data_IF_186057290199
#
_entry.id   IF_186057290199
#
_cell.length_a   1.000
_cell.length_b   1.000
_cell.length_c   1.000
_cell.angle_alpha   90.00
_cell.angle_beta   90.00
_cell.angle_gamma   90.00
#
_symmetry.space_group_name_H-M   'P 1'
#
loop_
_entity.id
_entity.type
_entity.pdbx_description
1 polymer ?
#
# COMPACT_ATOMS: atom_id res chain seq x y z
N UNK A 1 12.42 -26.58 21.69
CA UNK A 1 12.89 -26.95 20.36
C UNK A 1 12.09 -26.58 19.84
N UNK A 2 10.31 -27.23 19.95
CA UNK A 2 9.12 -26.47 18.98
C UNK A 2 8.94 -25.46 18.21
N UNK A 3 8.90 -24.61 18.83
CA UNK A 3 9.26 -22.79 18.38
C UNK A 3 10.18 -22.57 17.56
N UNK A 4 11.56 -23.29 17.34
CA UNK A 4 13.07 -22.65 16.45
C UNK A 4 12.38 -23.82 15.37
N UNK A 5 11.59 -25.22 15.56
CA UNK A 5 11.20 -25.26 14.20
C UNK A 5 10.13 -24.87 14.02
N UNK A 6 9.25 -24.38 13.79
CA UNK A 6 7.99 -23.96 13.53
C UNK A 6 8.37 -22.47 12.94
N UNK A 7 9.44 -21.73 13.42
CA UNK A 7 9.76 -20.54 12.94
C UNK A 7 10.90 -20.79 12.12
N UNK A 8 11.66 -21.68 11.64
CA UNK A 8 12.20 -22.30 10.69
C UNK A 8 11.57 -22.65 9.38
N UNK A 9 10.67 -23.57 9.44
CA UNK A 9 9.72 -23.73 8.64
C UNK A 9 8.94 -22.97 8.02
N UNK A 10 8.57 -21.76 8.74
CA UNK A 10 7.84 -20.88 8.51
C UNK A 10 8.83 -19.57 7.66
N UNK A 11 10.29 -19.95 7.98
CA UNK A 11 11.22 -19.00 6.80
C UNK A 11 11.23 -19.68 5.84
N UNK A 12 11.71 -20.99 5.35
CA UNK A 12 11.71 -21.35 3.96
C UNK A 12 10.41 -21.87 3.51
N UNK A 13 9.36 -21.71 3.71
CA UNK A 13 8.03 -21.19 2.95
C UNK A 13 7.87 -19.99 2.90
N UNK A 14 8.63 -18.94 3.17
CA UNK A 14 8.41 -17.67 3.27
C UNK A 14 9.67 -17.39 1.84
N UNK A 15 10.57 -17.49 2.05
CA UNK A 15 12.13 -17.87 1.30
C UNK A 15 10.84 -18.86 -0.02
N UNK A 16 10.62 -19.76 -0.07
CA UNK A 16 9.81 -20.24 -1.55
C UNK A 16 9.10 -19.50 -1.46
N UNK A 17 7.82 -18.93 -1.18
CA UNK A 17 6.91 -18.10 -1.85
C UNK A 17 7.73 -16.95 -2.56
N UNK A 18 8.45 -16.32 -2.02
CA UNK A 18 9.11 -14.47 -2.47
C UNK A 18 9.90 -15.33 -4.14
N UNK A 19 10.78 -16.43 -3.70
CA UNK A 19 11.67 -17.33 -4.96
C UNK A 19 10.63 -17.19 -6.19
N UNK A 20 9.52 -18.21 -6.17
CA UNK A 20 8.46 -18.18 -6.61
C UNK A 20 8.19 -17.29 -7.70
N UNK A 21 7.78 -15.88 -7.08
CA UNK A 21 6.89 -15.09 -7.34
C UNK A 21 7.96 -14.02 -7.77
N UNK A 22 9.78 -14.01 -7.89
CA UNK A 22 10.28 -13.41 -9.03
C UNK A 22 11.02 -14.07 -9.46
N UNK A 23 10.28 -15.12 -9.87
CA UNK A 23 10.70 -16.07 -11.23
C UNK A 23 9.45 -15.81 -11.68
N UNK A 24 8.41 -15.71 -11.44
CA UNK A 24 7.23 -15.39 -12.69
C UNK A 24 7.29 -13.85 -13.03
N UNK A 25 7.98 -13.15 -12.21
CA UNK A 25 8.09 -12.04 -12.68
C UNK A 25 9.21 -12.09 -13.89
N UNK A 26 10.11 -12.46 -13.38
CA UNK A 26 11.54 -12.42 -14.55
C UNK A 26 11.19 -13.36 -15.80
N UNK A 27 10.24 -14.44 -15.69
CA UNK A 27 9.47 -15.11 -16.57
C UNK A 27 8.45 -13.49 -17.56
N UNK A 28 7.55 -13.21 -16.72
CA UNK A 28 6.84 -11.99 -17.42
C UNK A 28 7.68 -11.02 -17.94
N UNK A 29 8.86 -10.70 -17.20
CA UNK A 29 9.52 -9.26 -17.68
C UNK A 29 10.00 -9.91 -19.52
N UNK A 30 10.83 -11.39 -19.49
CA UNK A 30 10.78 -11.79 -20.81
C UNK A 30 10.29 -12.11 -21.37
N UNK A 31 8.11 -12.14 -21.43
CA UNK A 31 7.49 -12.42 -22.32
C UNK A 31 7.43 -10.69 -22.88
N UNK A 32 7.29 -9.92 -21.94
CA UNK A 32 7.07 -8.38 -22.19
C UNK A 32 8.60 -7.88 -23.04
N UNK A 33 9.40 -8.17 -22.64
CA UNK A 33 10.88 -7.65 -24.18
C UNK A 33 10.75 -8.25 -25.46
N UNK A 34 10.33 -9.44 -25.21
CA UNK A 34 9.72 -10.07 -26.63
C UNK A 34 8.93 -9.10 -27.09
N UNK A 35 7.22 -8.81 -26.67
CA UNK A 35 6.42 -8.45 -27.32
C UNK A 35 6.28 -6.96 -27.57
N UNK A 36 7.18 -6.08 -26.84
CA UNK A 36 6.84 -4.76 -26.28
C UNK A 36 8.21 -4.21 -26.79
N UNK A 37 8.24 -2.79 -27.21
CA UNK A 37 9.47 -2.05 -27.17
C UNK A 37 9.02 -0.34 -26.86
N UNK A 38 10.12 0.10 -26.09
CA UNK A 38 10.18 1.70 -25.70
C UNK A 38 9.57 2.55 -26.23
N UNK A 39 8.89 3.03 -26.53
CA UNK A 39 8.67 3.95 -27.42
C UNK A 39 9.17 5.58 -27.18
N UNK A 40 8.96 5.52 -26.00
CA UNK A 40 9.50 7.22 -25.49
C UNK A 40 10.14 7.15 -23.83
N UNK A 41 11.51 6.64 -24.37
CA UNK A 41 12.67 6.99 -23.43
C UNK A 41 12.63 8.27 -21.88
N UNK A 42 12.16 9.31 -22.29
CA UNK A 42 12.00 9.91 -21.77
C UNK A 42 11.01 10.43 -20.40
N UNK A 43 9.77 9.54 -21.08
CA UNK A 43 8.84 9.48 -20.10
C UNK A 43 8.86 8.17 -19.15
N UNK A 44 9.97 7.38 -19.57
CA UNK A 44 9.95 6.24 -19.13
C UNK A 44 11.45 6.54 -17.56
N UNK A 45 12.16 7.70 -18.25
CA UNK A 45 12.86 8.36 -17.17
C UNK A 45 12.55 8.44 -15.72
N UNK A 46 11.06 10.41 -16.72
CA UNK A 46 10.95 10.74 -15.80
C UNK A 46 9.84 10.44 -15.21
N UNK A 47 8.44 9.44 -15.54
CA UNK A 47 7.74 8.41 -14.05
C UNK A 47 8.81 7.47 -13.81
N UNK A 48 9.92 7.07 -13.93
CA UNK A 48 10.87 6.14 -12.86
C UNK A 48 11.16 7.21 -11.61
N UNK A 49 11.77 7.82 -12.06
CA UNK A 49 11.99 9.37 -10.99
C UNK A 49 10.83 9.88 -10.05
N UNK A 50 9.53 9.93 -11.08
CA UNK A 50 8.30 10.33 -10.23
C UNK A 50 7.85 9.48 -9.02
N UNK A 51 7.47 8.47 -9.70
CA UNK A 51 7.20 7.18 -8.98
C UNK A 51 8.58 6.72 -7.80
N UNK A 52 9.84 6.93 -8.08
CA UNK A 52 10.37 6.45 -6.36
C UNK A 52 10.11 7.49 -5.73
N UNK A 53 10.25 9.02 -6.07
CA UNK A 53 10.00 9.92 -5.31
C UNK A 53 8.44 9.34 -4.61
N UNK A 54 7.81 9.56 -5.49
CA UNK A 54 6.12 9.27 -4.53
C UNK A 54 6.40 7.58 -3.53
N UNK A 55 6.82 7.12 -4.17
CA UNK A 55 7.33 5.44 -3.25
C UNK A 55 7.96 5.91 -2.17
N UNK A 56 8.73 7.13 -2.20
CA UNK A 56 9.42 7.72 -0.57
C UNK A 56 8.61 8.03 0.34
N UNK A 57 7.45 8.54 0.13
CA UNK A 57 6.53 9.23 1.10
C UNK A 57 5.19 8.43 1.18
N UNK A 58 5.30 6.97 1.00
CA UNK A 58 4.07 6.17 1.35
C UNK A 58 3.47 6.69 2.91
N UNK A 59 2.01 6.74 3.05
CA UNK A 59 1.39 6.91 4.11
C UNK A 59 1.08 6.03 5.06
N UNK A 60 1.36 5.20 5.98
CA UNK A 60 0.87 4.86 7.07
C UNK A 60 -0.43 4.65 7.70
N UNK A 61 -1.40 4.27 7.26
CA UNK A 61 -2.66 4.24 7.83
C UNK A 61 -2.86 3.81 9.22
N UNK A 62 -3.16 4.04 10.37
CA UNK A 62 -3.56 3.02 11.44
C UNK A 62 -4.77 2.02 11.28
N UNK A 63 -3.78 0.74 11.77
CA UNK A 63 -4.68 -0.79 11.63
C UNK A 63 -4.80 -1.18 10.03
N UNK A 64 -4.78 -0.72 9.07
CA UNK A 64 -4.56 -0.67 7.70
C UNK A 64 -3.98 -1.33 6.64
N UNK A 65 -2.30 -0.74 6.82
CA UNK A 65 -1.26 -0.84 6.02
C UNK A 65 -0.65 0.75 5.83
N UNK A 66 -0.33 0.53 4.40
CA UNK A 66 0.09 1.82 4.11
C UNK A 66 -0.11 1.64 2.72
N UNK A 67 -0.28 2.76 2.04
CA UNK A 67 -1.04 3.59 0.93
C UNK A 67 -0.02 4.29 0.13
N UNK A 68 0.51 4.13 -0.94
CA UNK A 68 1.59 4.76 -1.72
C UNK A 68 0.59 5.45 -2.90
N UNK A 69 0.83 6.75 -2.90
CA UNK A 69 0.65 8.06 -4.05
C UNK A 69 1.71 7.90 -5.42
N UNK A 70 2.45 6.64 -5.37
CA UNK A 70 3.15 6.49 -6.33
C UNK A 70 2.10 5.42 -7.79
N UNK A 71 1.14 5.00 -6.98
CA UNK A 71 -0.09 4.16 -7.94
C UNK A 71 -0.88 5.02 -8.55
N UNK A 72 -1.23 6.55 -8.29
CA UNK A 72 -1.57 7.47 -9.50
C UNK A 72 -0.54 7.43 -11.01
N UNK A 73 0.52 7.73 -10.36
CA UNK A 73 1.47 7.82 -11.49
C UNK A 73 2.07 6.40 -12.23
N UNK A 74 1.97 5.08 -11.33
CA UNK A 74 1.91 4.19 -12.29
C UNK A 74 0.72 3.46 -13.26
N UNK A 75 -0.64 4.14 -12.59
CA UNK A 75 -1.54 4.02 -13.54
C UNK A 75 -1.67 4.56 -14.28
N UNK A 76 -1.33 6.24 -14.39
CA UNK A 76 -1.46 6.55 -15.54
C UNK A 76 -0.53 6.69 -16.63
N UNK A 77 1.11 6.00 -16.10
CA UNK A 77 1.48 5.23 -17.48
C UNK A 77 1.24 3.82 -17.72
N UNK A 78 0.18 2.89 -17.33
CA UNK A 78 -0.38 2.17 -17.96
C UNK A 78 -1.40 2.55 -18.82
N UNK A 79 -2.10 3.93 -18.60
CA UNK A 79 -3.12 4.38 -19.86
C UNK A 79 -2.27 5.22 -21.18
N UNK A 80 -1.08 5.84 -20.57
CA UNK A 80 -0.24 6.57 -21.49
C UNK A 80 0.90 5.38 -22.48
N UNK A 81 1.38 4.78 -21.98
CA UNK A 81 2.53 3.50 -22.17
C UNK A 81 1.58 2.01 -22.80
N UNK A 82 3.09 1.27 -22.65
CA UNK A 82 2.87 -0.11 -22.58
C UNK A 82 2.80 -0.79 -21.56
N UNK A 83 2.58 -2.44 -21.79
CA UNK A 83 2.90 -3.24 -20.30
C UNK A 83 4.40 -3.31 -19.78
N UNK A 84 5.08 -3.53 -21.14
CA UNK A 84 6.95 -3.35 -20.70
C UNK A 84 7.22 -1.91 -20.07
N UNK A 85 6.69 -1.14 -20.46
CA UNK A 85 7.44 0.27 -20.07
C UNK A 85 7.11 0.74 -19.01
N UNK A 86 5.65 0.28 -17.97
CA UNK A 86 4.83 0.36 -16.92
C UNK A 86 5.73 -0.71 -15.96
N UNK A 87 5.48 -1.63 -15.88
CA UNK A 87 6.77 -2.93 -15.71
C UNK A 87 7.61 -2.18 -14.96
N UNK A 88 8.93 -1.77 -16.14
CA UNK A 88 9.75 -1.22 -15.60
C UNK A 88 9.92 0.10 -14.91
N UNK A 89 8.87 1.01 -15.13
CA UNK A 89 8.91 2.37 -14.71
C UNK A 89 8.60 1.39 -12.82
N UNK A 90 7.43 0.73 -12.41
CA UNK A 90 7.14 0.20 -11.23
C UNK A 90 8.00 -0.62 -10.52
N UNK A 91 8.91 -0.63 -11.26
CA UNK A 91 10.19 -1.93 -10.74
C UNK A 91 11.39 -0.94 -10.00
N UNK A 92 11.67 0.28 -11.12
CA UNK A 92 12.68 1.30 -10.96
C UNK A 92 12.43 2.15 -9.68
N UNK A 93 11.00 2.50 -9.44
CA UNK A 93 10.36 3.23 -8.38
C UNK A 93 10.33 2.75 -7.37
N UNK A 94 9.87 0.88 -7.26
CA UNK A 94 10.11 0.04 -5.54
C UNK A 94 11.96 -0.16 -5.42
N UNK A 95 12.44 0.06 -6.63
CA UNK A 95 14.11 0.00 -6.10
C UNK A 95 14.81 0.74 -5.61
N UNK A 96 14.52 2.37 -6.21
CA UNK A 96 14.91 3.44 -5.51
C UNK A 96 14.34 4.39 -4.86
N UNK A 97 13.56 3.59 -4.35
CA UNK A 97 12.59 4.52 -3.06
C UNK A 97 13.25 4.36 -1.49
N UNK A 98 13.27 6.13 -0.77
CA UNK A 98 14.23 5.94 0.11
C UNK A 98 13.34 6.29 1.52
N UNK A 99 12.28 5.54 1.90
CA UNK A 99 11.36 5.75 2.76
C UNK A 99 12.05 6.11 4.10
N UNK A 100 11.40 6.88 5.06
CA UNK A 100 12.31 6.87 6.06
C UNK A 100 11.42 6.09 6.90
N UNK A 101 11.84 5.30 8.06
CA UNK A 101 11.28 4.22 9.02
C UNK A 101 11.92 4.78 10.21
N UNK A 102 10.86 4.79 11.64
CA UNK A 102 11.34 5.16 12.96
C UNK A 102 12.01 4.29 13.51
N UNK A 103 13.02 4.51 13.85
CA UNK A 103 14.61 4.06 14.83
C UNK A 103 15.01 3.51 13.49
N UNK A 104 14.98 3.59 12.40
CA UNK A 104 16.26 3.35 11.23
C UNK A 104 16.77 4.09 10.69
N UNK A 105 15.57 5.74 10.46
CA UNK A 105 15.94 6.57 9.66
C UNK A 105 15.82 6.33 8.28
N UNK A 106 16.62 6.64 6.75
CA UNK A 106 16.42 6.43 5.83
C UNK A 106 16.62 4.83 5.05
N UNK A 107 15.59 4.39 4.31
CA UNK A 107 16.02 2.80 4.11
C UNK A 107 16.16 2.73 2.81
N UNK A 108 17.14 2.42 2.02
CA UNK A 108 17.19 2.48 0.75
C UNK A 108 17.64 0.85 0.11
N UNK A 109 17.85 0.42 -0.77
CA UNK A 109 18.26 -0.49 -1.71
C UNK A 109 19.27 -1.39 -0.70
N UNK A 110 20.62 -0.75 -0.25
CA UNK A 110 21.72 -1.24 0.33
C UNK A 110 21.45 -1.77 1.96
N UNK A 111 20.27 -1.22 1.88
CA UNK A 111 20.15 -1.18 4.24
C UNK A 111 18.71 -1.97 4.15
N UNK A 112 17.97 -2.67 2.85
CA UNK A 112 17.07 -2.94 3.19
C UNK A 112 17.14 -4.31 3.23
N UNK A 113 17.03 -5.28 3.93
CA UNK A 113 17.02 -6.65 3.58
C UNK A 113 16.22 -7.16 2.36
N UNK A 114 17.03 -7.94 1.32
CA UNK A 114 16.85 -8.06 0.16
C UNK A 114 15.99 -8.24 -0.23
N UNK A 115 14.99 -9.41 0.39
CA UNK A 115 13.99 -10.36 0.10
C UNK A 115 12.68 -9.27 0.41
N UNK A 116 12.69 -8.35 1.20
CA UNK A 116 11.75 -7.64 0.61
C UNK A 116 11.69 -6.45 -0.31
N UNK A 117 12.75 -6.60 -1.00
CA UNK A 117 13.15 -5.53 -2.07
C UNK A 117 12.30 -6.11 -2.99
N UNK A 118 12.66 -8.00 -3.69
CA UNK A 118 13.10 -9.06 -4.25
C UNK A 118 11.27 -8.90 -3.91
N UNK A 119 10.74 -9.07 -3.06
CA UNK A 119 8.84 -9.30 -3.24
C UNK A 119 8.46 -8.36 -3.66
N UNK A 120 8.58 -7.16 -3.45
CA UNK A 120 7.60 -6.02 -3.52
C UNK A 120 8.15 -5.62 -4.81
N UNK A 121 9.36 -6.16 -5.74
CA UNK A 121 9.55 -5.70 -7.23
C UNK A 121 8.80 -6.29 -7.75
N UNK A 122 9.04 -7.69 -7.12
CA UNK A 122 8.06 -8.74 -8.01
C UNK A 122 6.73 -8.67 -8.60
N UNK A 123 6.48 -8.02 -7.12
CA UNK A 123 4.98 -8.02 -7.33
C UNK A 123 3.96 -6.75 -7.94
N UNK A 124 5.31 -6.08 -8.10
CA UNK A 124 4.96 -4.49 -8.75
C UNK A 124 4.70 -5.26 -10.04
N UNK A 125 5.65 -5.28 -10.81
CA UNK A 125 6.17 -6.05 -12.15
C UNK A 125 4.99 -7.01 -12.19
N UNK A 126 4.21 -7.83 -11.60
CA UNK A 126 3.40 -9.05 -12.04
C UNK A 126 2.15 -8.04 -12.24
N UNK A 127 2.19 -7.53 -11.30
CA UNK A 127 0.54 -6.60 -10.38
C UNK A 127 0.37 -5.74 -12.27
N UNK A 128 1.22 -4.59 -11.91
CA UNK A 128 1.03 -3.66 -13.17
C UNK A 128 1.63 -4.10 -14.46
N UNK A 129 2.25 -5.04 -14.53
CA UNK A 129 2.53 -6.17 -16.18
C UNK A 129 1.17 -6.82 -16.72
N UNK A 130 0.53 -7.36 -15.39
CA UNK A 130 -0.52 -7.89 -16.19
C UNK A 130 -1.70 -6.91 -16.29
N UNK A 131 -1.67 -5.72 -15.46
CA UNK A 131 -3.02 -5.07 -15.48
C UNK A 131 -2.56 -4.30 -17.02
N UNK A 132 -1.36 -3.89 -17.37
CA UNK A 132 -1.25 -3.34 -18.54
C UNK A 132 -1.30 -4.06 -19.86
N UNK A 133 -1.12 -5.28 -19.88
CA UNK A 133 -1.89 -6.04 -21.09
C UNK A 133 -3.01 -6.43 -21.36
N UNK A 134 -3.80 -6.38 -20.33
CA UNK A 134 -4.92 -6.73 -19.41
C UNK A 134 -5.49 -4.98 -20.32
N UNK A 135 -5.49 -4.10 -20.43
CA UNK A 135 -5.62 -2.67 -20.68
C UNK A 135 -4.97 -2.89 -22.30
N UNK A 136 -4.29 -3.37 -22.52
CA UNK A 136 -3.44 -3.07 -24.43
C UNK A 136 -4.83 -4.02 -24.94
N UNK A 137 -4.60 -5.36 -24.54
CA UNK A 137 -5.78 -6.23 -25.19
C UNK A 137 -7.27 -5.43 -25.19
N UNK A 138 -8.07 -4.90 -23.96
CA UNK A 138 -9.18 -4.67 -23.78
C UNK A 138 -9.23 -3.08 -24.69
N UNK A 139 -8.56 -2.30 -25.08
CA UNK A 139 -8.86 -1.48 -25.35
C UNK A 139 -8.19 -1.50 -27.12
N UNK A 140 -7.90 -2.53 -27.17
CA UNK A 140 -7.47 -2.99 -28.73
C UNK A 140 -9.19 -3.11 -29.34
N UNK A 141 -10.12 -4.81 -28.63
CA UNK A 141 -10.94 -5.15 -28.77
C UNK A 141 -12.24 -4.08 -28.45
N UNK A 142 -12.61 -3.10 -27.59
CA UNK A 142 -13.51 -2.63 -27.21
C UNK A 142 -13.02 -1.33 -27.63
N UNK A 143 -13.62 -0.37 -28.67
CA UNK A 143 -13.46 0.40 -28.85
C UNK A 143 -14.50 1.61 -28.39
N UNK A 144 -14.01 2.56 -27.23
CA UNK A 144 -14.73 2.93 -26.60
C UNK A 144 -14.70 4.63 -26.72
N UNK A 145 -15.77 5.97 -27.51
CA UNK A 145 -15.28 7.04 -27.79
C UNK A 145 -14.82 7.54 -26.92
N UNK A 146 -13.84 7.82 -26.46
CA UNK A 146 -13.00 8.88 -25.57
C UNK A 146 -12.24 9.25 -26.31
N UNK A 147 -11.56 9.91 -26.70
CA UNK A 147 -9.80 10.62 -27.57
C UNK A 147 -8.67 10.31 -26.43
N UNK A 148 -8.74 9.96 -25.35
CA UNK A 148 -7.76 10.14 -24.80
C UNK A 148 -7.19 8.68 -24.04
N UNK A 149 -8.49 7.99 -23.13
CA UNK A 149 -8.08 6.87 -22.86
C UNK A 149 -9.23 6.12 -22.97
N UNK A 150 -9.25 4.42 -22.93
CA UNK A 150 -10.71 3.73 -23.10
C UNK A 150 -11.33 3.30 -21.28
N UNK A 151 -12.20 3.88 -20.79
CA UNK A 151 -12.36 3.87 -19.62
C UNK A 151 -12.91 2.13 -18.73
N UNK A 152 -13.36 1.29 -19.89
CA UNK A 152 -13.51 -0.11 -19.54
C UNK A 152 -12.45 -0.90 -19.80
N UNK A 153 -11.11 -0.38 -20.15
CA UNK A 153 -9.88 -0.53 -20.42
C UNK A 153 -9.50 -0.47 -18.95
N UNK A 154 -9.85 0.68 -18.72
CA UNK A 154 -9.04 1.52 -17.34
C UNK A 154 -9.54 0.90 -16.30
N UNK A 155 -10.77 0.69 -16.10
CA UNK A 155 -11.65 0.05 -15.08
C UNK A 155 -11.29 -1.43 -14.75
N UNK A 156 -11.05 -2.54 -16.16
CA UNK A 156 -10.54 -3.69 -15.61
C UNK A 156 -9.11 -3.75 -15.76
N UNK A 157 -8.24 -3.10 -16.05
CA UNK A 157 -7.11 -3.00 -15.61
C UNK A 157 -6.70 -2.20 -14.18
N UNK A 158 -7.75 -1.63 -13.55
CA UNK A 158 -7.25 -1.38 -12.21
C UNK A 158 -8.25 -2.42 -11.04
N UNK A 159 -9.11 -2.83 -11.41
CA UNK A 159 -9.73 -4.08 -11.15
C UNK A 159 -8.79 -5.46 -11.02
N UNK A 160 -7.99 -5.83 -12.16
CA UNK A 160 -6.48 -6.80 -12.21
C UNK A 160 -5.44 -6.62 -11.22
N UNK A 161 -5.46 -5.25 -11.17
CA UNK A 161 -4.43 -4.55 -10.46
C UNK A 161 -4.66 -4.88 -9.01
N UNK A 162 -5.72 -4.36 -8.50
CA UNK A 162 -6.30 -4.47 -7.15
C UNK A 162 -6.05 -5.99 -6.67
N UNK A 163 -6.95 -6.93 -7.65
CA UNK A 163 -6.93 -8.11 -7.02
C UNK A 163 -5.95 -8.77 -7.05
N UNK A 164 -4.74 -9.01 -7.94
CA UNK A 164 -3.40 -9.16 -8.33
C UNK A 164 -2.79 -8.75 -6.79
N UNK A 165 -2.61 -7.25 -6.95
CA UNK A 165 -1.98 -6.54 -5.37
C UNK A 165 -2.39 -7.26 -4.29
N UNK A 166 -3.39 -7.50 -4.05
CA UNK A 166 -4.27 -7.48 -2.35
C UNK A 166 -3.95 -9.08 -2.07
N UNK A 167 -4.16 -10.01 -2.71
CA UNK A 167 -3.58 -11.00 -3.35
C UNK A 167 -2.18 -11.89 -2.69
N UNK A 168 -1.74 -10.54 -3.31
CA UNK A 168 0.24 -11.08 -3.25
C UNK A 168 0.57 -10.81 -1.98
N UNK A 169 0.07 -9.65 -1.41
CA UNK A 169 0.10 -8.97 0.06
C UNK A 169 -0.60 -9.58 0.85
N UNK A 170 -1.82 -10.50 0.65
CA UNK A 170 -2.38 -10.89 1.76
C UNK A 170 -2.35 -12.51 2.07
N UNK A 171 -1.40 -12.93 0.76
CA UNK A 171 -0.78 -14.42 0.56
C UNK A 171 0.79 -14.05 1.86
N UNK A 172 1.56 -12.99 1.46
CA UNK A 172 2.79 -12.78 2.19
C UNK A 172 2.33 -12.06 3.88
N UNK A 173 1.44 -12.03 4.25
CA UNK A 173 1.01 -11.46 5.58
C UNK A 173 0.72 -12.99 6.13
N UNK A 174 -0.05 -13.68 5.47
CA UNK A 174 -0.62 -14.75 5.84
C UNK A 174 0.25 -16.18 5.95
N UNK A 175 1.60 -15.87 5.37
CA UNK A 175 3.13 -16.61 6.19
C UNK A 175 3.63 -15.57 6.79
N UNK A 176 3.72 -14.42 7.28
CA UNK A 176 4.26 -13.61 8.20
C UNK A 176 3.54 -13.56 9.55
N UNK A 177 2.32 -13.62 9.70
CA UNK A 177 1.70 -13.48 10.87
C UNK A 177 0.48 -15.06 10.84
N UNK A 178 1.19 -16.01 10.38
CA UNK A 178 -0.02 -17.34 10.60
C UNK A 178 -1.16 -17.46 10.58
N UNK A 179 -1.85 -16.44 10.07
CA UNK A 179 -2.94 -16.36 10.00
C UNK A 179 -3.94 -16.81 8.61
N UNK A 180 -5.28 -16.98 8.73
CA UNK A 180 -5.96 -17.20 7.52
C UNK A 180 -6.18 -16.08 6.47
N UNK A 181 -5.90 -16.31 5.31
CA UNK A 181 -5.39 -15.21 3.87
C UNK A 181 -7.11 -14.58 4.06
N UNK A 182 -8.17 -15.19 4.11
CA UNK A 182 -9.08 -14.95 3.74
C UNK A 182 -9.76 -13.84 5.18
N UNK A 183 -9.10 -13.88 6.23
CA UNK A 183 -9.19 -13.44 7.22
C UNK A 183 -8.52 -12.01 7.25
N UNK A 184 -7.21 -11.95 6.68
CA UNK A 184 -6.39 -10.57 6.45
C UNK A 184 -6.77 -9.81 5.56
N UNK A 185 -7.03 -10.56 4.22
CA UNK A 185 -7.83 -9.83 3.23
C UNK A 185 -9.17 -9.53 3.77
N UNK A 186 -9.80 -9.08 4.48
CA UNK A 186 -11.25 -8.45 5.27
C UNK A 186 -11.01 -7.84 5.79
N UNK A 187 -9.85 -8.15 6.67
CA UNK A 187 -9.53 -7.09 7.54
C UNK A 187 -8.68 -5.86 7.61
N UNK A 188 -7.92 -5.93 6.13
CA UNK A 188 -6.37 -5.21 6.14
C UNK A 188 -7.39 -4.22 4.63
N UNK A 189 -8.11 -5.01 3.28
CA UNK A 189 -7.91 -4.60 2.35
C UNK A 189 -9.72 -4.12 1.87
N UNK A 190 -10.57 -4.48 2.65
CA UNK A 190 -11.76 -4.01 2.42
C UNK A 190 -11.63 -2.30 2.68
N UNK A 191 -10.97 -2.03 3.55
CA UNK A 191 -11.00 -0.02 3.82
C UNK A 191 -10.01 0.55 3.03
N UNK A 192 -9.24 0.15 1.98
CA UNK A 192 -8.17 -0.02 1.13
C UNK A 192 -8.88 0.32 0.04
N UNK A 193 -9.89 -0.41 -0.64
CA UNK A 193 -10.03 -0.64 -1.88
C UNK A 193 -10.89 1.21 -2.06
N UNK A 194 -11.32 1.66 -1.72
CA UNK A 194 -12.19 2.92 -1.95
C UNK A 194 -10.64 4.12 -1.92
N UNK A 195 -9.80 3.87 -0.90
CA UNK A 195 -9.25 4.80 -1.41
C UNK A 195 -8.03 4.90 -2.82
N UNK A 196 -7.60 2.98 -2.79
CA UNK A 196 -7.08 2.63 -4.29
C UNK A 196 -7.73 3.22 -5.34
N UNK A 197 -9.13 2.93 -5.83
CA UNK A 197 -10.11 3.88 -6.87
C UNK A 197 -10.05 5.39 -6.86
N UNK A 198 -9.99 5.73 -5.07
CA UNK A 198 -9.92 7.33 -5.18
C UNK A 198 -8.48 7.59 -6.07
N UNK A 199 -7.63 6.92 -5.37
CA UNK A 199 -5.98 7.37 -6.40
C UNK A 199 -6.23 7.18 -7.69
N UNK A 200 -6.44 5.84 -8.34
CA UNK A 200 -6.69 5.62 -9.35
C UNK A 200 -7.27 6.54 -10.12
N UNK A 201 -8.24 7.19 -9.90
CA UNK A 201 -8.93 8.64 -10.67
C UNK A 201 -8.10 9.49 -10.70
N UNK A 202 -7.07 9.99 -9.51
CA UNK A 202 -6.26 10.80 -9.70
C UNK A 202 -5.44 10.29 -10.89
N UNK A 203 -5.14 9.32 -11.11
CA UNK A 203 -4.18 8.88 -11.85
C UNK A 203 -4.15 9.18 -13.55
N UNK A 204 -6.20 9.30 -13.95
CA UNK A 204 -6.71 9.14 -15.11
C UNK A 204 -6.36 10.65 -15.50
N UNK A 205 -6.61 11.76 -13.67
CA UNK A 205 -6.30 13.42 -14.15
C UNK A 205 -4.42 13.31 -14.38
N UNK A 206 -3.71 12.66 -14.16
CA UNK A 206 -2.00 12.62 -14.42
C UNK A 206 -1.87 12.20 -15.69
N UNK A 207 -2.64 11.37 -16.37
CA UNK A 207 -2.65 10.29 -17.53
C UNK A 207 -3.10 11.87 -18.48
N UNK A 208 -4.61 12.51 -18.31
CA UNK A 208 -5.11 13.72 -19.29
C UNK A 208 -3.78 14.76 -19.10
N UNK A 209 -3.97 15.12 -18.00
CA UNK A 209 -2.54 16.58 -18.06
C UNK A 209 -1.89 15.92 -19.00
N UNK A 210 -0.90 14.70 -18.60
CA UNK A 210 0.26 14.18 -19.69
C UNK A 210 0.02 15.04 -21.61
N UNK A 211 -0.94 14.15 -21.40
CA UNK A 211 -1.66 14.24 -23.02
C UNK A 211 -1.96 15.57 -22.96
N UNK A 212 -2.42 16.38 -22.59
CA UNK A 212 -2.86 18.12 -22.88
C UNK A 212 -1.30 18.90 -22.68
N UNK A 213 -0.70 18.75 -22.02
CA UNK A 213 0.54 19.05 -21.77
C UNK A 213 2.10 19.09 -21.39
N UNK A 214 1.76 17.67 -21.73
CA UNK A 214 3.08 16.73 -21.93
C UNK A 214 3.77 16.59 -20.63
N UNK A 215 5.04 17.13 -19.96
CA UNK A 215 5.43 16.90 -18.87
C UNK A 215 5.65 18.03 -17.96
N UNK A 216 5.25 19.29 -18.46
CA UNK A 216 4.65 20.26 -18.20
C UNK A 216 3.21 20.18 -17.24
N UNK A 217 2.05 19.63 -17.62
CA UNK A 217 0.98 19.07 -17.19
C UNK A 217 0.98 17.81 -15.99
N UNK A 218 2.23 16.98 -16.14
CA UNK A 218 2.17 16.41 -15.31
C UNK A 218 3.13 16.69 -14.24
N UNK A 219 3.96 17.24 -14.13
CA UNK A 219 4.94 18.03 -13.16
C UNK A 219 3.61 19.03 -12.22
N UNK A 220 2.98 19.78 -12.85
CA UNK A 220 2.26 20.91 -12.59
C UNK A 220 0.91 20.04 -11.56
N UNK A 221 0.66 18.70 -11.69
CA UNK A 221 -0.67 18.05 -10.84
C UNK A 221 0.20 17.28 -9.84
N UNK A 222 1.52 16.74 -10.41
CA UNK A 222 2.82 15.77 -9.38
C UNK A 222 2.73 16.52 -7.94
N UNK A 223 2.87 17.60 -7.71
CA UNK A 223 3.34 18.84 -6.93
C UNK A 223 2.28 19.15 -5.83
N UNK A 224 1.06 19.35 -6.32
CA UNK A 224 -0.10 19.84 -5.95
C UNK A 224 -0.40 18.09 -4.92
N UNK A 225 -0.54 16.80 -5.95
CA UNK A 225 -0.35 15.46 -5.31
C UNK A 225 0.15 15.29 -4.02
N UNK A 226 1.38 15.52 -4.29
CA UNK A 226 2.81 15.57 -2.93
C UNK A 226 2.18 16.46 -1.98
N UNK A 227 1.95 17.73 -2.64
CA UNK A 227 1.56 18.86 -1.16
C UNK A 227 -0.01 18.16 -0.66
N UNK A 228 -0.94 17.56 -1.45
CA UNK A 228 -2.06 17.00 -0.45
C UNK A 228 -2.01 15.85 0.30
N UNK A 229 -0.95 15.09 -0.45
CA UNK A 229 -0.15 13.94 0.38
C UNK A 229 0.26 14.45 1.58
N UNK A 230 1.03 15.27 1.81
CA UNK A 230 2.15 15.94 2.88
C UNK A 230 1.13 16.49 3.94
N UNK A 231 -0.23 17.04 3.47
CA UNK A 231 -1.03 17.66 4.10
C UNK A 231 -1.51 16.34 5.25
N UNK A 232 -2.18 15.28 3.63
CA UNK A 232 -2.76 14.25 4.77
C UNK A 232 -2.22 13.86 5.66
N UNK A 233 -0.60 13.16 5.71
CA UNK A 233 0.34 12.67 6.46
C UNK A 233 0.17 13.42 7.63
N UNK A 234 0.29 14.85 7.96
CA UNK A 234 0.67 15.70 8.95
C UNK A 234 -1.12 15.87 9.91
N UNK A 235 -1.79 15.83 8.91
CA UNK A 235 -3.06 15.84 9.72
C UNK A 235 -3.08 14.39 10.63
N UNK A 236 -2.66 13.02 10.41
CA UNK A 236 -2.69 11.62 10.68
C UNK A 236 -1.75 11.49 12.05
N UNK A 237 -0.71 12.26 11.78
CA UNK A 237 0.44 12.48 12.50
C UNK A 237 -0.01 13.36 13.89
N UNK A 238 -0.53 14.67 13.40
CA UNK A 238 -1.24 15.63 14.25
C UNK A 238 -2.75 14.55 15.58
N UNK A 239 -3.03 13.87 14.69
CA UNK A 239 -4.29 12.76 15.30
C UNK A 239 -3.91 12.56 16.44
N UNK A 240 -2.71 11.26 15.73
CA UNK A 240 -2.08 10.26 16.54
C UNK A 240 -1.25 11.52 17.35
N UNK A 241 -0.88 12.32 17.64
CA UNK A 241 -0.23 12.80 18.70
C UNK A 241 -1.31 13.30 19.58
N UNK A 242 -2.35 13.87 19.12
CA UNK A 242 -3.62 14.10 20.34
C UNK A 242 -4.09 13.05 21.41
N UNK A 243 -4.24 11.88 20.52
CA UNK A 243 -4.39 10.55 21.09
C UNK A 243 -3.78 9.99 22.26
N UNK A 244 -2.44 10.85 21.94
CA UNK A 244 -0.78 10.21 22.68
C UNK A 244 -1.08 11.37 23.52
N UNK A 245 -1.25 12.40 23.76
CA UNK A 245 -1.01 13.25 24.96
C UNK A 245 -2.48 13.10 25.87
N UNK A 246 -3.27 13.18 25.18
CA UNK A 246 -4.67 12.59 25.93
C UNK A 246 -4.59 11.53 26.55
N UNK A 247 -3.87 10.19 26.12
CA UNK A 247 -3.56 9.51 27.09
C UNK A 247 -2.90 9.49 28.02
N UNK A 248 -2.08 10.24 27.74
CA UNK A 248 -0.54 10.78 28.94
C UNK A 248 -1.11 12.05 30.25
N UNK A 249 -2.34 12.54 29.60
CA UNK A 249 -2.96 13.27 30.75
C UNK A 249 -3.83 12.75 31.74
N UNK A 250 -4.25 11.74 30.69
CA UNK A 250 -5.27 10.77 31.77
C UNK A 250 -4.73 10.07 32.92
N UNK A 251 -3.43 8.98 32.25
CA UNK A 251 -2.68 8.26 33.23
C UNK A 251 -1.77 9.30 33.94
N UNK A 252 -1.51 10.35 33.75
CA UNK A 252 -1.16 11.83 35.01
C UNK A 252 -2.43 11.82 35.96
N UNK A 253 -3.78 12.36 35.90
CA UNK A 253 -4.96 12.40 36.21
C UNK A 253 -4.69 11.42 37.31
N UNK A 254 -4.99 10.26 36.80
CA UNK A 254 -4.96 8.47 37.56
C UNK A 254 -3.87 8.54 38.38
N UNK A 255 -2.70 8.51 38.18
CA UNK A 255 -1.71 8.28 39.13
C UNK A 255 -1.34 9.99 40.09
N UNK A 256 -2.46 10.81 40.29
CA UNK A 256 -2.24 12.13 41.00
C UNK A 256 -3.47 11.23 42.11
N UNK A 257 -4.25 10.08 41.80
CA UNK A 257 -5.69 9.33 42.43
C UNK A 257 -5.31 7.66 42.23
N UNK A 258 -4.77 7.03 43.19
CA UNK A 258 -4.22 5.74 43.11
C UNK A 258 -5.31 4.89 43.00
N UNK A 259 -6.57 4.95 43.71
CA UNK A 259 -7.79 4.30 44.16
C UNK A 259 -8.31 3.89 42.55
N UNK A 260 -7.92 5.01 41.88
CA UNK A 260 -9.01 5.43 39.64
C UNK A 260 -8.16 4.58 39.30
N UNK A 261 -6.71 5.01 38.70
CA UNK A 261 -5.86 4.11 38.30
C UNK A 261 -6.05 2.45 37.98
N UNK A 262 -6.22 2.31 39.05
CA UNK A 262 -6.34 0.28 38.91
C UNK A 262 -7.69 -0.53 38.91
N UNK A 263 -8.43 0.58 38.83
CA UNK A 263 -9.87 0.22 38.40
C UNK A 263 -10.13 0.71 37.31
N UNK A 264 -9.88 2.20 36.23
CA UNK A 264 -10.02 1.83 35.10
C UNK A 264 -9.19 0.67 34.77
N UNK A 265 -8.07 0.29 34.59
CA UNK A 265 -7.10 -0.92 34.16
C UNK A 265 -7.71 -1.98 33.97
N UNK A 266 -8.49 -2.47 35.35
CA UNK A 266 -9.02 -3.96 35.71
C UNK A 266 -10.62 -3.60 34.62
N UNK A 267 -11.26 -2.41 34.47
CA UNK A 267 -12.47 -2.56 33.78
C UNK A 267 -12.33 -2.36 32.38
N UNK A 268 -11.17 -2.04 32.02
CA UNK A 268 -10.63 -1.95 30.34
C UNK A 268 -10.30 -3.05 30.15
N UNK A 269 -9.44 -4.21 31.40
CA UNK A 269 -9.01 -5.64 30.92
C UNK A 269 -9.89 -6.57 30.98
N UNK A 270 -11.49 -6.33 31.73
CA UNK A 270 -12.41 -7.07 31.45
C UNK A 270 -13.28 -6.75 30.12
N UNK A 271 -13.66 -5.13 30.33
CA UNK A 271 -14.21 -4.84 29.15
C UNK A 271 -13.51 -5.62 27.68
N UNK A 272 -12.38 -5.48 27.41
CA UNK A 272 -11.71 -6.32 26.40
C UNK A 272 -11.72 -7.99 26.47
N UNK A 273 -12.11 -8.52 27.99
CA UNK A 273 -12.27 -10.06 27.90
C UNK A 273 -13.59 -9.91 27.09
N UNK A 274 -14.46 -9.55 28.23
CA UNK A 274 -15.73 -9.99 27.44
C UNK A 274 -16.21 -9.54 26.15
N UNK A 275 -15.54 -8.22 25.39
CA UNK A 275 -15.58 -7.51 24.27
C UNK A 275 -15.27 -9.02 22.91
N UNK A 276 -14.22 -9.50 23.30
CA UNK A 276 -13.56 -10.82 22.64
C UNK A 276 -14.29 -12.50 23.22
N UNK A 277 -14.39 -12.16 23.98
CA UNK A 277 -15.82 -13.43 24.10
C UNK A 277 -16.81 -13.71 23.66
N UNK A 278 -17.66 -12.66 23.40
CA UNK A 278 -18.36 -12.12 22.28
C UNK A 278 -18.40 -11.99 20.61
N UNK A 279 -16.86 -12.48 20.52
CA UNK A 279 -16.57 -12.42 19.26
C UNK A 279 -16.48 -11.25 18.48
N UNK A 280 -16.34 -10.35 18.86
CA UNK A 280 -16.32 -8.81 18.34
C UNK A 280 -15.24 -8.48 17.25
N UNK A 281 -15.04 -7.73 16.58
CA UNK A 281 -14.01 -7.52 15.86
C UNK A 281 -13.10 -6.57 16.29
N UNK A 282 -11.79 -6.68 16.01
CA UNK A 282 -10.59 -6.38 16.93
C UNK A 282 -10.91 -4.89 16.83
N UNK A 283 -11.16 -4.30 16.05
CA UNK A 283 -11.21 -2.85 15.74
C UNK A 283 -12.35 -2.30 16.85
N UNK A 284 -13.24 -2.98 16.96
CA UNK A 284 -14.46 -2.51 18.87
C UNK A 284 -13.92 -2.91 19.31
N UNK A 285 -13.34 -4.15 19.96
CA UNK A 285 -12.79 -4.81 21.00
C UNK A 285 -11.74 -3.38 21.23
N UNK A 286 -10.86 -2.62 20.70
CA UNK A 286 -9.36 -1.53 20.91
C UNK A 286 -10.43 -0.03 21.13
N UNK A 287 -11.70 -0.12 20.52
CA UNK A 287 -12.48 1.09 21.03
C UNK A 287 -13.21 0.92 22.17
N UNK A 288 -13.20 -0.15 22.68
CA UNK A 288 -14.56 -0.67 23.71
C UNK A 288 -12.91 -0.62 25.24
N UNK A 289 -12.02 -0.90 24.93
CA UNK A 289 -11.10 -1.37 25.66
C UNK A 289 -10.22 0.52 26.13
N UNK A 290 -9.97 1.13 25.17
CA UNK A 290 -10.12 2.89 25.22
C UNK A 290 -11.14 3.42 26.08
N UNK A 291 -12.61 3.29 25.87
CA UNK A 291 -13.78 4.21 25.73
C UNK A 291 -13.44 3.77 27.89
N UNK A 292 -13.29 2.03 27.89
CA UNK A 292 -13.29 1.90 29.49
C UNK A 292 -11.99 2.58 30.52
N UNK A 293 -11.20 2.82 29.87
CA UNK A 293 -9.97 3.31 30.39
C UNK A 293 -10.28 4.58 30.90
N UNK A 294 -11.44 5.84 29.87
CA UNK A 294 -11.80 6.70 29.85
C UNK A 294 -12.81 7.22 30.53
N UNK A 295 -13.36 5.90 31.40
CA UNK A 295 -15.02 6.08 31.56
C UNK A 295 -15.27 7.21 32.72
N UNK A 296 -14.60 7.49 33.89
CA UNK A 296 -14.18 8.23 34.97
C UNK A 296 -13.47 9.70 34.86
N UNK A 297 -13.37 9.76 33.63
CA UNK A 297 -12.68 11.16 33.11
C UNK A 297 -13.42 12.59 33.55
N UNK A 298 -15.01 12.22 33.80
CA UNK A 298 -15.75 13.34 34.57
C UNK A 298 -16.11 13.59 35.87
#
# INVERSE_FOLDING_TARGET
MINNMQKKENTIKLYTYIFFLALNAILLMIYLFNNYSISDYILLIVFSILTAIAETFWILLPKIGAVSVSFALTFSAILLTNPLTVSIISAIGMMLRCPYMDGKGRVHIFNNPIHKTVFNVSQYIISFGLAGIVYTVIDRFINFILIFFNPIAAATALLVYILLNTFFMSMLMSLLLNEKLLYIWKTNFYSMLINVILVGLLGIVLAFAYYSYELGGLLLFFIPLLLARYTFKLYLDMRKNYFETLNVLVRAIEANDPYTSENSMRVSAYAEAIAKQVGLPQSKIDLIKSAALLHDIG
#
